data_IF_152889905422
#
_entry.id   IF_152889905422
#
_cell.length_a   1.000
_cell.length_b   1.000
_cell.length_c   1.000
_cell.angle_alpha   90.00
_cell.angle_beta   90.00
_cell.angle_gamma   90.00
#
_symmetry.space_group_name_H-M   'P 1'
#
loop_
_entity.id
_entity.type
_entity.pdbx_description
1 polymer ?
#
# COMPACT_ATOMS: atom_id res chain seq x y z
N UNK A 1 -5.45 -13.22 6.54
CA UNK A 1 -4.56 -12.56 5.81
C UNK A 1 -4.91 -12.04 4.91
N UNK A 2 -3.60 -11.46 4.30
CA UNK A 2 -3.78 -10.50 3.32
C UNK A 2 -3.32 -10.80 1.86
N UNK A 3 -3.08 -10.22 0.70
CA UNK A 3 -2.39 -10.99 -0.59
C UNK A 3 -1.52 -8.99 -1.12
N UNK A 4 -0.45 -9.23 -1.39
CA UNK A 4 0.49 -8.26 -1.83
C UNK A 4 0.30 -8.33 -3.67
N UNK A 5 -0.16 -7.18 -4.12
CA UNK A 5 0.37 -7.31 -5.47
C UNK A 5 0.92 -6.21 -5.63
N UNK A 6 2.23 -5.95 -6.21
CA UNK A 6 2.83 -5.41 -7.10
C UNK A 6 2.07 -4.76 -8.16
N UNK A 7 2.30 -3.51 -8.47
CA UNK A 7 0.90 -2.61 -9.13
C UNK A 7 1.84 -2.18 -10.36
N UNK A 8 3.14 -2.10 -10.11
CA UNK A 8 4.05 -1.48 -11.34
C UNK A 8 3.63 -2.12 -12.73
N UNK A 9 3.91 -0.95 -13.78
CA UNK A 9 3.14 -1.39 -15.42
C UNK A 9 3.65 -2.74 -15.91
N UNK A 10 4.96 -2.73 -15.45
CA UNK A 10 5.64 -3.82 -15.88
C UNK A 10 5.69 -5.81 -15.20
N UNK A 11 4.21 -5.47 -14.55
CA UNK A 11 3.42 -6.89 -14.15
C UNK A 11 2.65 -7.17 -14.74
N UNK A 12 2.63 -8.18 -15.79
CA UNK A 12 1.85 -8.17 -16.92
C UNK A 12 0.30 -9.32 -16.60
N UNK A 13 1.05 -10.04 -15.33
CA UNK A 13 0.09 -10.60 -14.51
C UNK A 13 -1.43 -9.93 -13.64
N UNK A 14 -0.93 -8.94 -13.36
CA UNK A 14 -1.72 -8.18 -12.42
C UNK A 14 -2.98 -8.27 -12.33
N UNK A 15 -4.06 -8.22 -13.42
CA UNK A 15 -5.22 -8.23 -12.96
C UNK A 15 -5.52 -9.88 -12.80
N UNK A 16 -4.75 -10.98 -13.66
CA UNK A 16 -5.49 -12.10 -13.41
C UNK A 16 -5.13 -12.39 -11.68
N UNK A 17 -4.48 -12.00 -11.34
CA UNK A 17 -3.89 -12.06 -10.10
C UNK A 17 -5.09 -10.90 -9.22
N UNK A 18 -5.39 -9.99 -9.53
CA UNK A 18 -7.11 -8.81 -8.41
C UNK A 18 -8.34 -9.62 -8.87
N UNK A 19 -8.54 -10.38 -9.69
CA UNK A 19 -9.72 -11.16 -10.42
C UNK A 19 -9.76 -12.56 -9.27
N UNK A 20 -8.41 -13.05 -9.07
CA UNK A 20 -8.07 -14.49 -8.22
C UNK A 20 -8.53 -13.64 -6.63
N UNK A 21 -8.30 -12.28 -6.80
CA UNK A 21 -8.49 -11.77 -4.98
C UNK A 21 -9.92 -11.45 -5.22
N UNK A 22 -10.23 -10.87 -6.20
CA UNK A 22 -12.10 -10.58 -5.84
C UNK A 22 -13.32 -11.51 -5.95
N UNK A 23 -12.31 -12.82 -6.76
CA UNK A 23 -13.55 -14.15 -6.93
C UNK A 23 -13.26 -14.85 -5.40
N UNK A 24 -12.31 -14.90 -4.68
CA UNK A 24 -12.28 -15.39 -3.13
C UNK A 24 -12.30 -14.66 -2.37
N UNK A 25 -12.84 -12.82 -2.37
CA UNK A 25 -13.51 -12.31 -1.54
C UNK A 25 -11.94 -11.88 -0.90
N UNK A 26 -10.52 -11.32 -0.60
CA UNK A 26 -9.71 -11.04 -0.19
C UNK A 26 -9.61 -10.14 1.01
N UNK A 27 -9.62 -10.32 1.78
CA UNK A 27 -10.26 -9.04 2.80
C UNK A 27 -9.48 -8.03 3.19
N UNK A 28 -7.60 -8.57 2.48
CA UNK A 28 -7.58 -6.90 3.02
C UNK A 28 -5.90 -7.51 1.50
N UNK A 29 -6.18 -6.52 0.38
CA UNK A 29 -5.09 -6.43 -0.24
C UNK A 29 -3.92 -5.18 0.45
N UNK A 30 -2.51 -5.93 0.08
CA UNK A 30 -1.76 -4.27 -0.06
C UNK A 30 -1.38 -4.38 -1.28
N UNK A 31 -0.68 -3.42 -2.08
CA UNK A 31 -0.15 -3.02 -3.16
C UNK A 31 0.79 -2.05 -3.20
N UNK A 32 1.91 -2.09 -3.82
CA UNK A 32 2.89 -1.48 -4.14
C UNK A 32 3.63 -1.22 -5.21
N UNK A 33 4.46 0.20 -5.66
CA UNK A 33 5.77 0.43 -7.17
C UNK A 33 4.99 0.94 -7.75
N UNK A 34 3.39 1.80 -7.60
CA UNK A 34 2.19 2.62 -8.73
C UNK A 34 0.97 2.77 -7.77
N UNK A 35 0.37 3.82 -8.03
CA UNK A 35 -0.97 3.38 -7.63
C UNK A 35 -1.76 3.54 -8.60
N UNK A 36 -2.68 2.58 -8.56
CA UNK A 36 -3.86 1.74 -10.11
C UNK A 36 -4.98 2.07 -9.40
N UNK A 37 -6.08 3.00 -10.11
CA UNK A 37 -7.36 3.14 -8.98
C UNK A 37 -8.12 1.60 -9.81
N UNK A 38 -8.09 1.40 -10.41
CA UNK A 38 -8.45 0.26 -10.77
C UNK A 38 -8.58 -1.18 -9.97
N UNK A 39 -7.08 -1.49 -9.75
CA UNK A 39 -7.09 -2.19 -8.23
C UNK A 39 -7.92 -2.15 -7.42
N UNK A 40 -7.83 -0.84 -6.94
CA UNK A 40 -8.81 -0.36 -5.39
C UNK A 40 -10.34 -0.48 -5.74
N UNK A 41 -10.71 -0.13 -6.37
CA UNK A 41 -12.14 -0.38 -7.22
C UNK A 41 -12.33 -1.97 -7.50
N UNK A 42 -11.56 -3.20 -7.65
CA UNK A 42 -11.51 -3.81 -8.06
C UNK A 42 -12.03 -4.73 -6.51
N UNK A 43 -11.07 -3.70 -5.84
CA UNK A 43 -11.04 -5.00 -4.51
C UNK A 43 -12.03 -4.16 -3.28
N UNK A 44 -12.48 -3.06 -3.34
CA UNK A 44 -13.48 -2.23 -3.11
C UNK A 44 -15.07 -2.91 -3.44
N UNK A 45 -15.21 -3.55 -4.79
CA UNK A 45 -16.42 -3.72 -5.30
C UNK A 45 -16.75 -5.12 -4.27
N UNK A 46 -16.22 -5.67 -3.58
CA UNK A 46 -16.73 -6.94 -2.78
C UNK A 46 -16.46 -6.27 -1.11
N UNK A 47 -16.18 -5.39 -0.89
CA UNK A 47 -16.30 -4.84 0.83
C UNK A 47 -14.51 -4.55 0.97
N UNK A 48 -13.66 -5.65 0.63
CA UNK A 48 -12.28 -5.83 0.52
C UNK A 48 -11.14 -4.22 1.19
N UNK A 49 -10.29 -4.52 1.58
CA UNK A 49 -9.36 -2.97 1.90
C UNK A 49 -8.26 -3.02 1.31
N UNK A 50 -7.84 -1.63 0.96
CA UNK A 50 -6.61 -1.86 0.30
C UNK A 50 -5.40 -0.17 0.98
N UNK A 51 -4.53 -1.49 1.18
CA UNK A 51 -3.23 -0.77 2.55
C UNK A 51 -2.34 -0.61 1.11
N UNK A 52 -1.61 0.65 1.09
CA UNK A 52 -0.49 1.07 -0.20
C UNK A 52 0.75 0.71 0.57
N UNK A 53 1.78 0.35 0.30
CA UNK A 53 3.01 0.77 0.54
C UNK A 53 3.63 1.99 0.13
N UNK A 54 4.90 3.02 0.91
CA UNK A 54 4.89 4.20 0.39
C UNK A 54 5.93 4.28 1.03
N UNK A 55 7.16 5.48 0.52
CA UNK A 55 8.22 5.45 0.88
C UNK A 55 8.77 7.13 0.84
N UNK A 56 7.33 8.45 0.61
CA UNK A 56 7.39 9.42 0.82
C UNK A 56 6.36 9.73 0.88
N UNK A 57 6.10 11.31 1.65
CA UNK A 57 4.36 11.93 1.98
C UNK A 57 3.94 12.20 -0.16
N UNK A 58 4.62 12.57 -1.18
CA UNK A 58 4.44 12.40 -1.84
C UNK A 58 3.21 11.07 -2.44
N UNK A 59 3.98 10.21 -2.69
CA UNK A 59 3.68 9.30 -2.78
C UNK A 59 2.22 8.32 -2.03
N UNK A 60 2.65 8.72 -1.02
CA UNK A 60 1.47 8.40 0.58
C UNK A 60 0.08 9.22 -0.30
N UNK A 61 0.32 10.30 -0.50
CA UNK A 61 -1.00 11.79 -0.61
C UNK A 61 -1.28 10.94 -2.24
N UNK A 62 -0.93 10.60 -2.96
CA UNK A 62 -1.09 10.00 -4.08
C UNK A 62 -1.85 9.07 -4.04
N UNK A 63 -1.36 7.96 -3.14
CA UNK A 63 -1.64 6.90 -2.98
C UNK A 63 -3.50 6.83 -2.82
N UNK A 64 -3.74 8.11 -1.26
CA UNK A 64 -4.83 8.33 -0.88
C UNK A 64 -5.76 9.12 -1.71
N UNK A 65 -5.66 9.63 -2.53
CA UNK A 65 -6.01 10.51 -3.52
C UNK A 65 -6.50 9.72 -4.51
N UNK A 66 -5.65 8.02 -4.75
CA UNK A 66 -6.48 7.54 -5.78
C UNK A 66 -6.78 6.29 -5.21
N UNK A 67 -7.55 6.51 -4.17
CA UNK A 67 -8.63 5.26 -3.33
C UNK A 67 -7.76 4.30 -2.27
N UNK A 68 -6.69 4.29 -2.23
CA UNK A 68 -6.25 3.41 -0.83
C UNK A 68 -6.61 4.02 0.31
N UNK A 69 -7.07 2.41 1.25
CA UNK A 69 -7.88 3.04 2.80
C UNK A 69 -6.68 3.33 3.46
N UNK A 70 -5.59 2.94 3.41
CA UNK A 70 -4.33 2.99 4.12
C UNK A 70 -2.95 2.81 3.87
N UNK A 71 -1.62 3.48 4.21
CA UNK A 71 -0.75 3.34 4.22
C UNK A 71 0.34 2.36 4.68
N UNK A 72 1.15 2.09 4.29
CA UNK A 72 2.30 1.23 5.11
C UNK A 72 3.41 1.63 4.36
N UNK A 73 4.01 2.80 5.44
CA UNK A 73 5.39 3.66 5.61
C UNK A 73 6.34 2.85 5.51
N UNK A 74 7.17 2.63 4.43
CA UNK A 74 8.27 1.39 4.00
C UNK A 74 9.55 2.61 4.00
N UNK A 75 10.14 2.83 5.70
CA UNK A 75 10.84 3.84 5.95
C UNK A 75 12.40 3.25 5.93
N UNK A 76 13.53 3.80 5.76
CA UNK A 76 14.99 3.57 6.43
C UNK A 76 15.28 2.32 6.80
N UNK A 77 16.01 1.34 6.29
CA UNK A 77 16.04 -0.06 7.17
C UNK A 77 15.24 -1.09 6.98
N UNK A 78 14.48 -0.64 5.97
CA UNK A 78 13.35 -2.01 5.47
C UNK A 78 14.27 -2.82 4.69
N UNK A 79 14.06 -3.95 4.04
CA UNK A 79 14.13 -4.94 3.04
C UNK A 79 13.65 -4.76 1.77
N UNK A 80 14.44 -5.01 0.07
CA UNK A 80 13.78 -4.37 -0.97
C UNK A 80 13.67 -3.06 -0.92
N UNK A 81 12.72 -2.45 -2.00
CA UNK A 81 12.01 -1.06 -2.72
C UNK A 81 12.13 -0.11 -1.46
N UNK A 82 13.10 0.28 -0.30
CA UNK A 82 13.04 1.03 1.17
C UNK A 82 12.92 2.14 0.90
N UNK A 83 12.33 3.12 1.42
CA UNK A 83 12.53 4.94 1.89
C UNK A 83 13.82 5.25 2.28
N UNK A 84 14.03 6.25 2.28
CA UNK A 84 15.11 6.88 2.87
C UNK A 84 14.84 7.65 3.94
N UNK A 85 13.94 7.96 4.50
CA UNK A 85 12.64 8.71 5.60
C UNK A 85 13.21 8.11 6.69
N UNK A 86 13.63 8.64 8.42
CA UNK A 86 13.29 8.03 9.47
C UNK A 86 12.13 7.22 9.95
N UNK A 87 12.18 6.38 10.37
CA UNK A 87 10.80 5.48 10.76
C UNK A 87 9.68 6.42 11.93
N UNK A 88 10.55 7.37 12.37
CA UNK A 88 9.72 8.07 13.14
C UNK A 88 9.27 9.16 12.74
N UNK A 89 10.04 9.64 12.11
CA UNK A 89 10.07 11.23 11.33
C UNK A 89 8.36 11.06 10.00
N UNK A 90 9.07 10.16 9.29
CA UNK A 90 8.02 9.14 8.26
C UNK A 90 6.75 9.28 8.93
N UNK A 91 6.62 8.41 10.47
CA UNK A 91 4.76 8.11 10.09
C UNK A 91 4.20 9.77 10.83
N UNK A 92 5.37 10.69 11.89
CA UNK A 92 4.98 12.15 12.19
C UNK A 92 4.20 12.88 11.01
N UNK A 93 5.06 12.79 10.12
CA UNK A 93 4.94 13.53 8.77
C UNK A 93 3.31 13.10 8.09
N UNK A 94 3.48 11.84 8.19
CA UNK A 94 2.06 11.17 7.39
C UNK A 94 0.72 11.75 8.68
N UNK A 95 0.98 11.41 9.57
CA UNK A 95 0.38 11.78 10.86
C UNK A 95 -0.22 13.13 10.61
N UNK A 96 0.51 14.14 10.16
CA UNK A 96 0.16 15.70 9.98
C UNK A 96 -1.35 15.77 9.24
N UNK A 97 -1.48 14.94 8.31
CA UNK A 97 -2.97 14.95 7.13
C UNK A 97 -3.60 13.65 6.71
N UNK A 98 -2.73 12.64 7.89
CA UNK A 98 -4.04 11.72 7.42
C UNK A 98 -4.30 10.79 8.91
N UNK A 99 -5.77 10.73 8.88
CA UNK A 99 -5.83 10.06 10.08
C UNK A 99 -6.28 8.77 9.83
N UNK A 100 -6.49 8.25 8.81
CA UNK A 100 -7.05 6.55 8.42
C UNK A 100 -5.78 5.84 9.17
N UNK A 101 -5.40 4.60 8.44
CA UNK A 101 -4.89 3.26 8.92
C UNK A 101 -3.60 3.90 8.21
N UNK A 102 -2.56 3.64 9.54
CA UNK A 102 -0.75 3.60 9.10
C UNK A 102 -0.21 2.95 9.75
N UNK A 103 0.51 2.00 9.08
CA UNK A 103 1.62 0.99 9.15
C UNK A 103 2.64 1.31 9.29
N UNK A 104 4.15 0.74 9.82
CA UNK A 104 5.37 1.34 10.12
C UNK A 104 5.58 -0.15 9.16
N UNK A 105 6.62 0.24 8.18
CA UNK A 105 7.76 -1.02 7.92
C UNK A 105 9.23 -0.38 7.88
N UNK A 106 9.80 -1.59 8.31
CA UNK A 106 11.53 -1.38 8.27
C UNK A 106 11.78 -0.68 9.49
N UNK A 107 13.35 -1.17 10.00
CA UNK A 107 14.04 -1.24 11.14
C UNK A 107 13.38 -1.67 12.35
N UNK A 108 12.35 -2.12 12.12
CA UNK A 108 11.61 -3.24 13.70
C UNK A 108 12.12 -4.79 13.85
N UNK A 109 12.88 -4.83 14.64
CA UNK A 109 13.29 -6.13 15.23
C UNK A 109 12.63 -6.41 16.96
N UNK A 110 12.50 -8.04 17.11
CA UNK A 110 12.52 -8.31 18.59
C UNK A 110 13.97 -7.96 19.18
#
# INVERSE_FOLDING_TARGET
FAVNQIVHNSNDRLMQDVELCVKHEVPVVITSLGARPEVFEAIHSYGGICLHDVINNRFAKKAIEKGADGLICVAAGAGGHAGTLSPMAFIQEVREWFDGPVLLSGAIST
#
